data_IF_000251220974
#
_entry.id   IF_000251220974
#
_cell.length_a   1.000
_cell.length_b   1.000
_cell.length_c   1.000
_cell.angle_alpha   90.00
_cell.angle_beta   90.00
_cell.angle_gamma   90.00
#
_symmetry.space_group_name_H-M   'P 1'
#
loop_
_entity.id
_entity.type
_entity.pdbx_description
1 polymer ?
#
# COMPACT_ATOMS: atom_id res chain seq x y z
N UNK A 1 -34.13 16.93 -24.16
CA UNK A 1 -35.10 16.12 -23.98
C UNK A 1 -34.69 15.18 -22.71
N UNK A 2 -35.70 13.96 -22.39
CA UNK A 2 -35.50 13.60 -21.39
C UNK A 2 -34.64 12.08 -21.85
N UNK A 3 -33.33 11.61 -21.37
CA UNK A 3 -32.67 10.37 -21.48
C UNK A 3 -33.54 9.45 -21.73
N UNK A 4 -32.84 8.46 -22.77
CA UNK A 4 -33.54 7.13 -22.21
C UNK A 4 -32.96 6.06 -21.21
N UNK A 5 -34.07 5.82 -20.30
CA UNK A 5 -33.55 5.98 -18.58
C UNK A 5 -32.73 4.23 -18.61
N UNK A 6 -33.08 3.66 -19.36
CA UNK A 6 -32.23 2.28 -19.58
C UNK A 6 -31.08 2.54 -20.38
N UNK A 7 -30.44 3.18 -20.99
CA UNK A 7 -29.62 3.45 -21.78
C UNK A 7 -28.00 2.74 -21.09
N UNK A 8 -27.82 3.08 -20.03
CA UNK A 8 -26.70 2.74 -19.15
C UNK A 8 -26.48 1.13 -19.21
N UNK A 9 -27.72 0.45 -18.83
CA UNK A 9 -27.65 -0.75 -18.92
C UNK A 9 -27.48 -1.64 -20.36
N UNK A 10 -28.40 -1.20 -21.33
CA UNK A 10 -28.27 -1.53 -22.59
C UNK A 10 -26.97 -1.30 -22.83
N UNK A 11 -26.46 -0.31 -22.66
CA UNK A 11 -24.98 0.57 -23.37
C UNK A 11 -23.91 -0.59 -22.63
N UNK A 12 -23.46 -0.89 -21.37
CA UNK A 12 -23.00 -1.66 -20.47
C UNK A 12 -22.65 -2.94 -21.26
N UNK A 13 -24.58 -3.57 -21.27
CA UNK A 13 -24.11 -4.67 -21.66
C UNK A 13 -23.59 -5.25 -23.26
N UNK A 14 -24.06 -4.51 -23.88
CA UNK A 14 -23.77 -4.32 -25.18
C UNK A 14 -22.51 -4.25 -25.69
N UNK A 15 -21.74 -3.45 -24.91
CA UNK A 15 -20.13 -3.04 -24.79
C UNK A 15 -19.64 -4.35 -24.22
N UNK A 16 -20.05 -5.14 -23.18
CA UNK A 16 -19.93 -6.06 -22.69
C UNK A 16 -19.62 -7.50 -23.95
N UNK A 17 -21.01 -7.90 -24.57
CA UNK A 17 -20.69 -9.01 -25.67
C UNK A 17 -20.03 -8.47 -26.67
N UNK A 18 -20.24 -7.11 -27.47
CA UNK A 18 -19.90 -7.11 -28.46
C UNK A 18 -20.31 -7.88 -29.96
N UNK A 19 -21.73 -8.29 -29.68
CA UNK A 19 -22.14 -9.00 -30.61
C UNK A 19 -22.35 -8.47 -32.13
N UNK A 20 -22.58 -7.83 -32.34
CA UNK A 20 -22.65 -6.86 -33.91
C UNK A 20 -21.48 -6.57 -34.38
N UNK A 21 -20.43 -6.26 -33.19
CA UNK A 21 -19.28 -5.77 -33.69
C UNK A 21 -18.18 -7.42 -34.62
N UNK A 22 -17.98 -7.34 -35.88
CA UNK A 22 -16.74 -8.38 -36.67
C UNK A 22 -15.59 -8.40 -35.47
N UNK A 23 -15.12 -9.50 -35.02
CA UNK A 23 -13.75 -10.12 -34.24
C UNK A 23 -13.15 -8.99 -34.07
N UNK A 24 -12.64 -8.56 -35.11
CA UNK A 24 -10.86 -7.50 -35.81
C UNK A 24 -11.57 -6.28 -35.44
N UNK A 25 -12.99 -5.61 -35.06
CA UNK A 25 -13.23 -4.25 -34.73
C UNK A 25 -13.67 -4.25 -33.43
N UNK A 26 -13.74 -5.41 -32.36
CA UNK A 26 -13.93 -5.43 -30.90
C UNK A 26 -12.67 -4.67 -30.10
N UNK A 27 -13.07 -3.89 -29.58
CA UNK A 27 -12.27 -3.00 -28.43
C UNK A 27 -12.19 -4.12 -27.12
N UNK A 28 -10.74 -3.52 -26.73
CA UNK A 28 -10.39 -4.94 -25.83
C UNK A 28 -11.21 -4.31 -24.56
N UNK A 29 -12.83 -4.75 -23.80
CA UNK A 29 -13.59 -4.86 -23.56
C UNK A 29 -14.52 -5.68 -23.18
N UNK A 30 -15.36 -6.50 -22.20
CA UNK A 30 -16.19 -7.24 -21.59
C UNK A 30 -14.96 -8.38 -22.01
N UNK A 31 -16.11 -9.37 -22.80
CA UNK A 31 -15.64 -10.84 -23.24
C UNK A 31 -14.16 -10.81 -24.04
N UNK A 32 -14.46 -9.74 -24.90
CA UNK A 32 -12.50 -9.51 -25.66
C UNK A 32 -11.03 -9.41 -24.32
N UNK A 33 -11.71 -8.66 -23.70
CA UNK A 33 -10.55 -8.37 -22.43
C UNK A 33 -10.48 -9.34 -21.95
N UNK A 34 -11.67 -9.95 -21.36
CA UNK A 34 -11.51 -11.30 -20.53
C UNK A 34 -10.62 -12.75 -21.29
N UNK A 35 -10.87 -12.62 -22.49
CA UNK A 35 -10.08 -13.76 -23.39
C UNK A 35 -8.82 -13.22 -23.45
N UNK A 36 -8.80 -12.27 -23.72
CA UNK A 36 -7.00 -11.40 -23.64
C UNK A 36 -6.17 -11.29 -22.63
N UNK A 37 -7.00 -11.16 -21.73
CA UNK A 37 -6.43 -10.70 -20.29
C UNK A 37 -5.76 -12.58 -19.90
N UNK A 38 -6.75 -13.81 -20.29
CA UNK A 38 -6.67 -15.31 -19.89
C UNK A 38 -5.80 -15.92 -20.78
N UNK A 39 -5.62 -15.74 -21.92
CA UNK A 39 -4.73 -15.91 -23.02
C UNK A 39 -3.44 -15.19 -22.91
N UNK A 40 -2.48 -15.78 -23.71
CA UNK A 40 -1.79 -17.22 -24.24
C UNK A 40 -2.02 -18.23 -22.84
N UNK A 41 -2.46 -19.43 -22.74
CA UNK A 41 -2.09 -20.19 -22.10
C UNK A 41 -0.71 -21.08 -22.26
N UNK A 42 0.52 -21.39 -21.15
CA UNK A 42 1.25 -21.35 -21.88
C UNK A 42 1.29 -23.08 -20.78
N UNK A 43 1.88 -24.07 -21.59
CA UNK A 43 1.98 -25.17 -20.46
C UNK A 43 3.27 -25.35 -19.83
N UNK A 44 3.51 -25.77 -18.31
CA UNK A 44 4.56 -25.79 -17.42
C UNK A 44 5.80 -26.30 -17.92
N UNK A 45 5.85 -26.64 -18.69
CA UNK A 45 7.27 -27.26 -19.59
C UNK A 45 7.48 -26.13 -21.17
N UNK A 46 6.60 -25.37 -20.90
CA UNK A 46 6.46 -24.10 -22.47
C UNK A 46 6.85 -24.40 -23.51
N UNK A 47 6.50 -26.02 -23.66
CA UNK A 47 6.45 -26.96 -25.42
C UNK A 47 4.99 -26.98 -25.88
N UNK A 48 4.05 -26.13 -25.61
CA UNK A 48 2.28 -26.25 -25.45
C UNK A 48 2.04 -24.68 -25.17
N UNK A 49 0.97 -24.26 -26.08
CA UNK A 49 0.58 -22.63 -26.22
C UNK A 49 -1.08 -22.90 -26.72
N UNK A 50 -1.55 -22.46 -25.84
CA UNK A 50 -3.13 -22.12 -26.59
C UNK A 50 -3.25 -20.65 -26.76
N UNK A 51 -3.39 -20.45 -27.82
CA UNK A 51 -3.62 -18.91 -28.10
C UNK A 51 -5.20 -18.83 -28.44
N UNK A 52 -6.30 -17.44 -27.90
CA UNK A 52 -7.37 -17.06 -28.31
C UNK A 52 -7.32 -16.05 -29.80
N UNK A 53 -8.15 -16.60 -30.58
CA UNK A 53 -7.87 -15.48 -31.72
C UNK A 53 -9.50 -14.61 -31.81
N UNK A 54 -10.52 -15.50 -31.71
CA UNK A 54 -12.12 -14.72 -31.63
C UNK A 54 -12.70 -15.24 -30.72
N UNK A 55 -14.01 -15.31 -30.26
CA UNK A 55 -15.27 -15.80 -30.13
C UNK A 55 -16.01 -15.39 -30.92
N UNK A 56 -17.53 -15.92 -30.69
CA UNK A 56 -18.05 -16.31 -31.65
C UNK A 56 -19.67 -16.12 -30.54
N UNK A 57 -20.82 -15.83 -31.14
CA UNK A 57 -22.42 -16.01 -30.08
C UNK A 57 -23.02 -16.29 -30.67
N UNK A 58 -23.36 -17.57 -30.28
CA UNK A 58 -24.72 -18.48 -31.43
C UNK A 58 -25.83 -18.12 -31.18
N UNK A 59 -26.72 -18.02 -32.01
CA UNK A 59 -28.16 -17.56 -32.44
C UNK A 59 -28.81 -18.06 -30.98
N UNK A 60 -29.62 -17.23 -30.04
CA UNK A 60 -30.59 -18.03 -29.22
C UNK A 60 -30.89 -19.62 -29.54
N UNK A 61 -31.27 -20.32 -29.16
CA UNK A 61 -32.22 -21.63 -29.57
C UNK A 61 -33.66 -21.26 -28.80
N UNK A 62 -34.11 -20.59 -28.82
CA UNK A 62 -35.13 -20.21 -28.21
C UNK A 62 -35.36 -18.57 -28.06
N UNK A 63 -36.55 -17.75 -28.38
CA UNK A 63 -37.20 -16.95 -28.57
C UNK A 63 -37.24 -16.52 -26.50
N UNK A 64 -37.40 -15.00 -26.52
CA UNK A 64 -38.15 -14.33 -24.93
C UNK A 64 -39.03 -15.33 -24.28
N UNK A 65 -40.03 -15.73 -25.18
CA UNK A 65 -41.80 -15.76 -25.06
C UNK A 65 -41.63 -17.14 -24.56
N UNK A 66 -40.76 -18.15 -25.67
CA UNK A 66 -40.73 -19.30 -25.71
C UNK A 66 -39.31 -19.92 -24.34
N UNK A 67 -38.60 -19.13 -24.09
CA UNK A 67 -38.32 -19.24 -22.41
C UNK A 67 -38.86 -19.27 -20.96
N UNK A 68 -39.78 -18.03 -21.51
CA UNK A 68 -40.48 -17.80 -20.07
C UNK A 68 -41.42 -19.04 -19.98
N UNK A 69 -42.08 -19.38 -21.16
CA UNK A 69 -43.29 -20.42 -20.94
C UNK A 69 -42.69 -21.86 -20.71
N UNK A 70 -41.66 -22.08 -21.01
CA UNK A 70 -40.39 -23.48 -20.97
C UNK A 70 -40.02 -23.71 -19.55
N UNK A 71 -39.85 -22.07 -19.21
CA UNK A 71 -38.62 -22.31 -17.64
C UNK A 71 -37.03 -22.21 -17.96
N UNK A 72 -37.10 -21.56 -19.20
CA UNK A 72 -35.95 -22.11 -19.48
C UNK A 72 -35.08 -20.42 -19.66
N UNK A 73 -33.60 -20.45 -19.55
CA UNK A 73 -33.02 -19.52 -19.61
C UNK A 73 -32.58 -18.97 -21.84
N UNK A 74 -32.94 -17.62 -21.30
CA UNK A 74 -32.39 -16.88 -22.62
C UNK A 74 -31.10 -15.99 -22.49
N UNK A 75 -30.26 -17.30 -23.28
CA UNK A 75 -29.30 -16.63 -23.57
C UNK A 75 -27.97 -17.43 -24.88
N UNK A 76 -27.27 -16.98 -25.30
CA UNK A 76 -26.42 -17.34 -26.04
C UNK A 76 -25.01 -18.24 -25.66
N UNK A 77 -25.00 -19.30 -26.28
CA UNK A 77 -23.66 -19.85 -27.01
C UNK A 77 -22.66 -19.05 -27.20
N UNK A 78 -21.51 -19.08 -25.95
CA UNK A 78 -19.65 -18.71 -26.19
C UNK A 78 -19.50 -19.68 -26.78
N UNK A 79 -18.67 -19.51 -28.26
CA UNK A 79 -17.78 -20.25 -28.77
C UNK A 79 -16.56 -19.43 -29.31
N UNK A 80 -15.35 -19.99 -28.67
CA UNK A 80 -14.03 -19.44 -28.84
C UNK A 80 -13.29 -20.29 -30.01
N UNK A 81 -12.80 -19.34 -30.65
CA UNK A 81 -11.78 -19.91 -31.73
C UNK A 81 -10.37 -20.05 -31.01
N UNK A 82 -9.67 -20.98 -30.81
CA UNK A 82 -8.66 -21.43 -30.41
C UNK A 82 -7.43 -22.08 -30.86
N UNK A 83 -6.11 -21.34 -31.08
CA UNK A 83 -5.06 -21.86 -31.96
C UNK A 83 -4.39 -22.91 -31.28
N UNK A 84 -4.34 -23.91 -30.78
CA UNK A 84 -2.78 -24.81 -30.50
C UNK A 84 -1.89 -25.21 -30.68
N UNK A 85 -0.30 -24.29 -29.91
CA UNK A 85 0.86 -24.56 -31.18
C UNK A 85 1.33 -26.01 -30.00
N UNK A 86 1.97 -26.33 -30.78
CA UNK A 86 2.84 -27.59 -30.27
C UNK A 86 4.23 -27.35 -30.70
N UNK A 87 5.04 -27.19 -29.70
CA UNK A 87 6.47 -26.76 -30.67
C UNK A 87 7.25 -28.17 -30.28
N UNK A 88 8.31 -28.52 -31.20
CA UNK A 88 9.59 -29.01 -30.92
C UNK A 88 10.29 -29.63 -29.88
N UNK A 89 10.09 -29.99 -29.34
CA UNK A 89 10.76 -30.38 -28.19
C UNK A 89 13.11 -30.71 -28.19
N UNK A 90 13.05 -31.30 -29.43
CA UNK A 90 14.40 -31.52 -29.85
C UNK A 90 14.71 -30.28 -30.54
N UNK A 91 13.99 -29.78 -30.88
CA UNK A 91 14.64 -28.36 -32.24
C UNK A 91 14.17 -27.05 -31.60
N UNK A 92 13.73 -26.80 -30.52
CA UNK A 92 13.17 -25.68 -29.42
C UNK A 92 14.48 -25.64 -28.98
N UNK A 93 15.10 -23.82 -28.60
CA UNK A 93 15.75 -23.75 -27.51
C UNK A 93 15.13 -22.56 -26.45
N UNK A 94 15.68 -22.30 -25.53
CA UNK A 94 15.13 -21.04 -24.47
C UNK A 94 15.32 -20.20 -25.30
N UNK A 95 15.04 -19.94 -26.33
CA UNK A 95 15.44 -18.02 -27.28
C UNK A 95 14.82 -18.24 -27.72
N UNK A 96 14.65 -19.64 -29.19
CA UNK A 96 13.68 -20.26 -30.08
C UNK A 96 13.10 -21.00 -29.86
N UNK A 97 11.34 -21.07 -29.90
CA UNK A 97 10.64 -22.18 -29.97
C UNK A 97 10.37 -22.55 -31.52
N UNK A 98 10.72 -23.58 -31.84
CA UNK A 98 10.44 -24.36 -33.47
C UNK A 98 8.67 -25.12 -33.57
N UNK A 99 7.90 -24.11 -34.14
CA UNK A 99 6.55 -25.30 -33.83
C UNK A 99 6.49 -26.32 -35.19
N UNK A 100 6.12 -27.53 -34.38
CA UNK A 100 5.89 -28.27 -34.82
C UNK A 100 4.53 -29.27 -35.37
N UNK A 101 3.47 -28.18 -34.68
CA UNK A 101 2.03 -28.50 -34.70
C UNK A 101 1.13 -27.12 -34.85
N UNK A 102 0.31 -27.10 -35.57
CA UNK A 102 -0.42 -25.87 -35.12
C UNK A 102 -2.26 -26.38 -35.38
N UNK A 103 -3.03 -26.32 -34.37
CA UNK A 103 -4.37 -27.07 -34.62
C UNK A 103 -5.19 -25.93 -34.17
N UNK A 104 -6.02 -25.19 -35.46
CA UNK A 104 -7.52 -24.41 -34.90
C UNK A 104 -8.70 -24.95 -34.73
N UNK A 105 -9.25 -24.75 -33.29
CA UNK A 105 -10.51 -25.35 -32.84
C UNK A 105 -11.55 -24.36 -32.41
N UNK A 106 -12.86 -24.54 -33.15
CA UNK A 106 -13.64 -23.61 -32.07
C UNK A 106 -14.38 -24.25 -30.95
N UNK A 107 -14.16 -23.69 -29.68
CA UNK A 107 -14.43 -24.62 -28.47
C UNK A 107 -15.79 -23.79 -28.06
N UNK A 108 -16.45 -24.81 -27.15
CA UNK A 108 -17.79 -24.38 -26.37
C UNK A 108 -17.13 -23.42 -25.17
N UNK A 109 -17.43 -22.60 -24.90
CA UNK A 109 -17.21 -21.72 -23.61
C UNK A 109 -18.35 -21.78 -22.49
N UNK A 110 -18.97 -22.23 -22.86
CA UNK A 110 -20.76 -21.83 -21.69
C UNK A 110 -21.78 -21.18 -22.66
N UNK A 111 -22.73 -20.77 -21.89
CA UNK A 111 -23.71 -19.86 -22.48
C UNK A 111 -23.71 -18.37 -21.62
N UNK A 112 -24.40 -17.29 -22.39
CA UNK A 112 -24.31 -16.04 -21.33
C UNK A 112 -25.36 -15.44 -21.36
N UNK A 113 -26.40 -15.15 -20.52
CA UNK A 113 -27.90 -14.91 -20.73
C UNK A 113 -28.14 -13.71 -21.83
N UNK A 114 -28.73 -13.31 -22.32
CA UNK A 114 -28.66 -12.37 -23.42
C UNK A 114 -29.53 -10.98 -22.85
N UNK A 115 -29.73 -10.15 -22.96
CA UNK A 115 -30.34 -9.05 -22.15
C UNK A 115 -31.70 -8.52 -22.93
N UNK A 116 -32.74 -8.39 -23.05
CA UNK A 116 -34.06 -8.24 -23.64
C UNK A 116 -34.17 -6.81 -24.20
N UNK A 117 -34.89 -6.44 -24.92
CA UNK A 117 -35.01 -5.24 -25.07
C UNK A 117 -35.39 -4.08 -23.63
N UNK A 118 -35.93 -4.43 -22.93
CA UNK A 118 -36.79 -3.70 -21.60
C UNK A 118 -35.71 -3.59 -20.96
N UNK A 119 -34.33 -4.19 -21.13
CA UNK A 119 -33.06 -4.10 -19.73
C UNK A 119 -33.63 -5.59 -18.79
N UNK A 120 -33.71 -6.53 -18.89
CA UNK A 120 -33.94 -7.56 -18.33
C UNK A 120 -33.03 -8.74 -19.06
N UNK A 121 -33.21 -9.86 -18.21
CA UNK A 121 -32.97 -11.08 -18.48
C UNK A 121 -33.92 -12.01 -18.01
N UNK A 122 -34.31 -13.21 -18.80
CA UNK A 122 -34.62 -14.31 -18.59
C UNK A 122 -34.19 -15.37 -18.26
N UNK A 123 -33.57 -15.64 -16.64
CA UNK A 123 -33.40 -16.75 -16.22
C UNK A 123 -34.70 -17.96 -15.25
N UNK A 124 -34.14 -19.11 -16.03
CA UNK A 124 -35.10 -20.21 -15.44
C UNK A 124 -36.75 -19.91 -16.01
N UNK A 125 -36.89 -19.16 -16.76
CA UNK A 125 -38.65 -18.84 -17.81
C UNK A 125 -38.95 -17.05 -16.50
N UNK A 126 -38.09 -16.92 -15.71
CA UNK A 126 -38.29 -15.70 -14.77
C UNK A 126 -37.06 -14.54 -15.50
N UNK A 127 -38.83 -13.40 -15.91
CA UNK A 127 -37.77 -11.83 -15.66
C UNK A 127 -37.16 -11.58 -14.69
N UNK A 128 -36.05 -11.21 -14.78
CA UNK A 128 -34.43 -10.69 -13.56
C UNK A 128 -34.03 -9.16 -13.92
N UNK A 129 -33.84 -8.19 -13.11
CA UNK A 129 -32.94 -7.10 -13.64
C UNK A 129 -31.97 -7.11 -12.75
N UNK A 130 -30.34 -6.90 -13.17
CA UNK A 130 -29.33 -6.64 -12.14
C UNK A 130 -29.14 -4.95 -11.95
N UNK A 131 -29.04 -5.19 -10.74
CA UNK A 131 -29.52 -3.86 -10.45
C UNK A 131 -27.53 -3.18 -10.34
N UNK A 132 -27.29 -2.00 -10.65
CA UNK A 132 -25.93 -1.46 -11.15
C UNK A 132 -25.36 -1.34 -8.70
N UNK A 133 -24.08 -1.61 -9.11
CA UNK A 133 -23.70 -1.87 -7.52
C UNK A 133 -22.51 -0.20 -7.62
N UNK A 134 -22.83 0.02 -6.44
CA UNK A 134 -21.72 1.31 -5.76
C UNK A 134 -21.26 0.74 -5.01
N UNK A 135 -19.93 1.04 -5.38
CA UNK A 135 -18.98 0.07 -4.72
C UNK A 135 -17.36 1.05 -4.19
N UNK A 136 -16.88 1.32 -3.56
CA UNK A 136 -15.26 2.03 -3.51
C UNK A 136 -14.43 2.04 -4.44
N UNK A 137 -14.11 2.86 -5.26
CA UNK A 137 -13.68 2.98 -6.40
C UNK A 137 -11.69 2.47 -6.01
N UNK A 138 -11.01 1.73 -7.18
CA UNK A 138 -9.56 1.40 -6.49
C UNK A 138 -9.24 3.06 -6.10
N UNK A 139 -7.83 2.76 -4.84
CA UNK A 139 -7.34 3.77 -4.71
C UNK A 139 -6.75 3.87 -3.31
N UNK A 140 -6.18 4.62 -2.52
CA UNK A 140 -6.00 5.04 -1.19
C UNK A 140 -7.09 5.57 -0.95
N UNK A 141 -7.49 5.15 0.66
CA UNK A 141 -8.30 6.04 1.37
C UNK A 141 -7.88 6.12 2.95
N UNK A 142 -7.85 7.20 3.36
CA UNK A 142 -7.05 7.64 4.77
C UNK A 142 -8.59 7.69 5.72
N UNK A 143 -8.83 7.59 6.63
CA UNK A 143 -9.99 7.39 7.49
C UNK A 143 -9.46 7.62 9.28
N UNK A 144 -10.53 7.85 9.84
CA UNK A 144 -10.95 8.08 11.40
C UNK A 144 -11.86 7.81 11.52
N UNK A 145 -12.08 6.74 12.85
CA UNK A 145 -12.92 6.03 13.71
C UNK A 145 -14.33 7.09 14.33
N UNK A 146 -13.82 8.57 13.98
CA UNK A 146 -14.46 9.42 14.56
C UNK A 146 -14.62 9.61 15.94
N UNK A 147 -13.57 8.74 16.86
CA UNK A 147 -13.17 8.85 18.18
C UNK A 147 -14.15 7.49 18.98
N UNK A 148 -15.35 6.70 17.84
CA UNK A 148 -16.16 5.92 18.34
C UNK A 148 -15.56 4.40 18.40
N UNK A 149 -14.57 4.17 18.24
CA UNK A 149 -13.74 2.71 18.14
C UNK A 149 -13.10 2.54 19.25
N UNK A 150 -12.44 3.86 20.40
CA UNK A 150 -12.25 3.41 21.61
C UNK A 150 -12.98 4.21 22.69
N UNK A 151 -12.82 3.95 23.90
CA UNK A 151 -13.62 4.64 25.31
C UNK A 151 -12.83 5.91 25.66
N UNK A 152 -11.63 5.77 25.16
CA UNK A 152 -11.13 7.05 25.73
C UNK A 152 -11.54 8.28 24.35
N UNK A 153 -12.18 7.95 23.46
CA UNK A 153 -12.60 9.17 22.66
C UNK A 153 -11.23 9.28 21.74
N UNK A 154 -10.33 8.96 21.44
CA UNK A 154 -9.01 9.16 20.98
C UNK A 154 -9.51 8.82 19.47
N UNK A 155 -9.00 9.77 18.66
CA UNK A 155 -9.52 9.58 16.89
C UNK A 155 -8.14 8.09 16.57
N UNK A 156 -8.90 6.80 15.71
CA UNK A 156 -7.95 5.99 15.54
C UNK A 156 -7.60 6.11 13.89
N UNK A 157 -7.34 6.85 13.44
CA UNK A 157 -6.56 6.78 12.02
C UNK A 157 -6.14 5.16 11.44
N UNK A 158 -6.78 5.52 9.94
CA UNK A 158 -6.31 4.29 9.30
C UNK A 158 -6.04 4.36 7.84
N UNK A 159 -5.60 4.17 6.71
CA UNK A 159 -5.43 3.94 5.48
C UNK A 159 -5.76 2.66 4.87
N UNK A 160 -6.23 2.33 3.91
CA UNK A 160 -6.53 0.98 2.93
C UNK A 160 -6.15 1.70 1.43
N UNK A 161 -6.04 0.82 0.71
CA UNK A 161 -5.49 0.17 -0.27
C UNK A 161 -6.26 -0.53 -0.86
N UNK A 162 -6.96 -0.31 -1.61
CA UNK A 162 -8.47 -1.03 -2.43
C UNK A 162 -7.91 -0.99 -3.46
N UNK A 163 -7.15 -2.33 -4.44
CA UNK A 163 -7.10 -3.05 -5.78
C UNK A 163 -8.39 -2.86 -6.44
N UNK A 164 -8.41 -2.61 -7.80
CA UNK A 164 -9.16 -3.12 -8.92
C UNK A 164 -9.33 -5.13 -9.09
N UNK A 165 -8.07 -5.28 -8.85
CA UNK A 165 -8.00 -6.79 -8.69
C UNK A 165 -6.77 -7.22 -7.56
N UNK A 166 -7.23 -7.91 -6.60
CA UNK A 166 -5.79 -8.53 -5.53
C UNK A 166 -6.40 -8.02 -4.41
N UNK A 167 -4.88 -8.20 -3.54
CA UNK A 167 -5.31 -8.30 -2.23
C UNK A 167 -5.36 -6.74 -1.31
N UNK A 168 -6.32 -6.73 -0.62
CA UNK A 168 -6.29 -5.00 -0.13
C UNK A 168 -5.29 -4.81 1.17
N UNK A 169 -4.83 -3.91 1.32
CA UNK A 169 -3.55 -3.49 1.96
C UNK A 169 -4.02 -2.21 3.02
N UNK A 170 -4.66 -3.09 4.06
CA UNK A 170 -4.54 -2.01 5.62
C UNK A 170 -3.86 -1.82 6.56
N UNK A 171 -3.65 -0.39 6.93
CA UNK A 171 -3.17 0.44 7.86
C UNK A 171 -3.90 1.08 9.12
N UNK A 172 -3.46 0.81 9.99
CA UNK A 172 -4.59 0.97 11.49
C UNK A 172 -3.89 1.66 13.03
N UNK A 173 -3.52 2.56 13.27
CA UNK A 173 -3.60 2.99 14.22
C UNK A 173 -4.23 2.05 15.64
N UNK A 174 -3.54 1.59 16.26
CA UNK A 174 -4.16 1.31 17.88
C UNK A 174 -4.58 2.14 19.10
N UNK A 175 -5.25 2.72 20.36
CA UNK A 175 -5.00 3.07 21.38
C UNK A 175 -4.43 3.38 21.57
N UNK A 176 -2.78 2.57 21.42
CA UNK A 176 -1.44 2.90 22.36
C UNK A 176 -0.49 3.85 21.52
N UNK A 177 -1.57 4.15 19.96
CA UNK A 177 -0.55 4.83 18.98
C UNK A 177 0.48 4.05 18.20
N UNK A 178 0.51 2.44 18.36
CA UNK A 178 1.31 1.36 17.37
C UNK A 178 0.44 1.36 15.96
N UNK A 179 1.54 1.22 15.41
CA UNK A 179 0.73 1.12 14.12
C UNK A 179 0.72 -0.35 13.58
N UNK A 180 -0.46 -0.85 12.81
CA UNK A 180 -0.27 -2.04 12.59
C UNK A 180 -0.80 -2.05 11.22
N UNK A 181 -0.20 -3.09 10.01
CA UNK A 181 -0.86 -3.74 9.39
C UNK A 181 -1.42 -4.68 8.87
N UNK A 182 -2.36 -4.95 7.59
CA UNK A 182 -3.01 -6.33 7.36
C UNK A 182 -3.21 -6.18 6.03
N UNK A 183 -3.33 -7.51 5.75
CA UNK A 183 -3.72 -8.14 4.37
C UNK A 183 -5.25 -9.05 4.22
N UNK A 184 -6.17 -8.23 3.61
CA UNK A 184 -7.17 -9.20 3.29
C UNK A 184 -7.63 -9.35 4.66
N UNK A 185 -7.98 -8.30 5.18
CA UNK A 185 -8.32 -8.63 6.64
C UNK A 185 -8.19 -9.33 7.90
N UNK A 186 -6.96 -9.89 7.32
CA UNK A 186 -6.35 -11.14 8.67
C UNK A 186 -5.45 -10.33 9.65
N UNK A 187 -4.99 -11.50 10.79
CA UNK A 187 -4.64 -10.49 11.66
C UNK A 187 -3.42 -9.43 11.32
N UNK A 188 -3.57 -8.45 12.40
CA UNK A 188 -2.93 -7.20 12.63
C UNK A 188 -1.28 -8.03 12.60
N UNK A 189 0.09 -7.07 12.27
CA UNK A 189 1.06 -7.37 12.19
C UNK A 189 1.72 -5.74 12.50
N UNK A 190 2.70 -5.51 13.40
CA UNK A 190 3.29 -4.06 13.42
C UNK A 190 4.15 -3.63 11.82
N UNK A 191 3.43 -2.57 11.30
CA UNK A 191 4.12 -2.09 10.25
C UNK A 191 5.45 -2.07 9.90
N UNK A 192 6.28 -1.96 10.52
CA UNK A 192 7.74 -1.83 10.46
C UNK A 192 8.34 -3.54 10.13
N UNK A 193 7.18 -4.46 10.13
CA UNK A 193 7.42 -5.39 9.86
C UNK A 193 7.38 -5.89 8.12
N UNK A 194 6.19 -5.12 7.70
CA UNK A 194 6.31 -4.57 6.18
C UNK A 194 7.72 -3.47 5.64
N UNK A 195 7.70 -2.68 6.41
CA UNK A 195 9.09 -1.91 6.22
C UNK A 195 10.13 -2.84 6.04
N UNK A 196 10.34 -3.81 6.59
CA UNK A 196 11.71 -4.44 6.87
C UNK A 196 11.34 -5.58 5.52
N UNK A 197 10.12 -6.25 5.22
CA UNK A 197 9.70 -7.02 3.57
C UNK A 197 10.21 -6.63 2.54
N UNK A 198 10.22 -5.17 2.47
CA UNK A 198 10.21 -4.05 1.21
C UNK A 198 11.89 -3.63 1.21
N UNK A 199 12.77 -4.25 2.02
CA UNK A 199 14.10 -4.04 2.37
C UNK A 199 14.96 -2.88 3.14
N UNK A 200 13.51 -2.60 3.80
CA UNK A 200 14.31 -1.16 4.68
C UNK A 200 14.74 -1.57 6.11
N UNK A 201 15.85 -1.69 6.44
CA UNK A 201 16.31 -1.61 7.80
C UNK A 201 16.39 -0.54 8.88
N UNK A 202 16.15 -0.94 10.21
CA UNK A 202 15.79 -0.12 11.33
C UNK A 202 16.42 1.65 10.91
N UNK A 203 17.46 1.75 10.89
CA UNK A 203 18.04 2.74 10.74
C UNK A 203 17.33 3.76 9.82
N UNK A 204 17.35 3.11 8.21
CA UNK A 204 16.90 3.32 6.73
C UNK A 204 14.90 3.77 7.07
N UNK A 205 14.48 3.05 8.14
CA UNK A 205 13.02 3.15 8.56
C UNK A 205 13.07 4.55 9.64
N UNK A 206 14.28 4.51 10.59
CA UNK A 206 14.05 5.81 11.45
C UNK A 206 14.37 6.67 10.91
N UNK A 207 14.80 7.32 9.79
CA UNK A 207 15.56 7.72 8.77
C UNK A 207 14.42 8.59 7.56
N UNK A 208 13.65 8.02 7.46
CA UNK A 208 12.18 8.28 6.34
C UNK A 208 11.10 8.71 7.38
N UNK A 209 11.21 8.75 8.73
CA UNK A 209 9.94 9.06 9.34
C UNK A 209 10.23 9.95 10.73
N UNK A 210 11.62 10.45 10.85
CA UNK A 210 12.16 11.22 12.03
C UNK A 210 13.11 12.29 11.19
N UNK A 211 13.25 13.13 11.61
CA UNK A 211 14.38 14.64 11.53
C UNK A 211 15.57 14.00 12.52
N UNK A 212 16.55 14.32 12.61
CA UNK A 212 17.42 13.98 13.85
C UNK A 212 17.83 15.45 14.99
N UNK A 213 17.99 14.94 16.64
CA UNK A 213 18.85 15.75 17.12
C UNK A 213 20.24 15.50 16.93
N UNK A 214 21.53 16.35 16.91
CA UNK A 214 22.47 16.03 16.97
C UNK A 214 23.18 16.85 18.34
N UNK A 215 23.73 15.50 18.88
CA UNK A 215 24.88 15.92 20.18
C UNK A 215 25.92 15.55 19.78
N UNK A 216 26.34 16.57 20.46
CA UNK A 216 28.30 16.18 20.86
C UNK A 216 28.52 16.09 22.41
N UNK A 217 28.42 14.56 22.86
CA UNK A 217 29.18 14.30 24.12
C UNK A 217 30.14 14.86 24.97
N UNK A 218 29.77 15.26 25.93
CA UNK A 218 30.91 16.18 26.95
C UNK A 218 31.45 15.16 27.95
N UNK A 219 32.11 15.47 28.65
CA UNK A 219 32.96 14.60 30.03
C UNK A 219 30.94 14.24 31.19
N UNK A 220 30.12 15.60 30.90
CA UNK A 220 28.92 15.24 31.05
C UNK A 220 28.11 16.31 30.16
N UNK A 221 26.65 15.84 30.25
CA UNK A 221 25.93 16.47 29.36
C UNK A 221 26.23 16.20 27.62
N UNK A 222 25.88 17.13 27.04
CA UNK A 222 26.39 17.66 25.86
C UNK A 222 26.01 18.78 25.23
N UNK A 223 26.79 19.01 23.82
CA UNK A 223 26.26 20.46 22.66
C UNK A 223 25.46 19.46 22.26
N UNK A 224 23.95 20.47 22.03
CA UNK A 224 23.01 19.89 21.05
C UNK A 224 22.71 21.39 20.18
N UNK A 225 22.72 20.53 18.91
CA UNK A 225 22.34 21.79 17.70
C UNK A 225 21.05 22.37 18.19
N UNK A 226 21.49 24.40 17.73
CA UNK A 226 20.42 24.68 18.06
C UNK A 226 19.20 24.78 16.63
N UNK A 227 18.05 24.06 16.82
CA UNK A 227 16.93 24.78 15.53
C UNK A 227 16.13 25.55 16.15
N UNK A 228 15.85 26.65 15.93
CA UNK A 228 14.76 27.76 16.46
C UNK A 228 13.82 27.16 16.49
N UNK A 229 13.06 26.47 15.32
CA UNK A 229 12.18 26.06 15.05
C UNK A 229 11.09 25.13 16.33
N UNK A 230 11.97 24.42 16.83
CA UNK A 230 12.04 23.13 17.47
C UNK A 230 11.79 23.38 19.33
N UNK A 231 12.34 24.47 19.36
CA UNK A 231 12.42 25.19 20.55
C UNK A 231 11.58 26.17 20.92
N UNK A 232 11.02 26.71 19.87
CA UNK A 232 10.08 27.49 19.98
C UNK A 232 8.44 27.60 20.72
N UNK A 233 8.17 28.29 22.18
CA UNK A 233 6.90 27.71 22.49
C UNK A 233 7.24 26.71 23.42
N UNK A 234 8.26 26.24 23.15
CA UNK A 234 8.27 25.02 24.73
C UNK A 234 8.47 25.59 25.64
N UNK A 235 8.64 24.67 27.12
CA UNK A 235 9.13 25.43 28.47
C UNK A 235 9.99 24.55 28.36
N UNK A 236 11.54 25.43 28.76
CA UNK A 236 12.99 24.93 29.04
C UNK A 236 13.22 24.56 30.06
N UNK A 237 13.93 22.73 30.04
CA UNK A 237 14.21 21.89 30.85
C UNK A 237 15.10 22.59 31.81
N UNK A 238 15.84 23.32 31.45
CA UNK A 238 17.10 23.45 31.68
C UNK A 238 17.38 25.12 31.36
N UNK A 239 18.94 25.86 31.84
CA UNK A 239 19.08 26.84 31.30
C UNK A 239 19.57 26.99 30.14
N UNK A 240 18.83 27.60 29.08
CA UNK A 240 19.43 27.94 27.77
C UNK A 240 20.22 29.16 27.66
N UNK A 241 21.32 28.89 27.34
CA UNK A 241 23.02 30.00 27.09
C UNK A 241 22.61 30.15 26.12
N UNK A 242 23.41 31.68 25.59
CA UNK A 242 24.25 31.96 24.56
C UNK A 242 25.65 30.98 24.30
N UNK A 243 26.14 31.48 23.35
CA UNK A 243 27.49 30.93 23.09
C UNK A 243 28.80 31.41 24.33
N UNK A 244 28.31 32.45 24.89
CA UNK A 244 28.99 33.22 25.63
C UNK A 244 28.59 32.60 27.17
N UNK A 245 27.77 32.22 27.04
CA UNK A 245 27.37 31.62 28.74
C UNK A 245 26.35 32.41 28.90
N UNK A 246 25.71 33.26 28.69
CA UNK A 246 24.83 34.28 29.16
C UNK A 246 23.27 33.43 29.22
N UNK A 247 22.64 33.19 30.00
CA UNK A 247 21.34 32.86 30.14
C UNK A 247 20.25 33.42 29.26
N UNK A 248 19.82 32.92 28.87
CA UNK A 248 18.56 33.67 27.75
C UNK A 248 17.33 33.20 27.88
N UNK A 249 17.26 31.84 28.48
CA UNK A 249 16.28 31.34 29.00
C UNK A 249 16.54 30.47 30.28
N UNK A 250 15.79 31.12 31.54
CA UNK A 250 15.81 30.14 32.67
C UNK A 250 15.02 28.95 32.42
N UNK A 251 15.33 28.11 33.16
CA UNK A 251 14.65 26.77 33.70
C UNK A 251 13.20 26.92 34.02
N UNK A 252 12.05 26.15 33.49
CA UNK A 252 11.06 26.52 33.70
C UNK A 252 10.22 27.42 33.23
N UNK A 253 11.17 28.67 32.61
CA UNK A 253 10.09 29.33 31.51
C UNK A 253 10.33 29.14 30.04
N UNK A 254 8.80 29.82 29.27
CA UNK A 254 8.24 29.47 28.00
C UNK A 254 9.78 30.08 27.25
N UNK A 255 10.04 29.44 25.76
CA UNK A 255 11.10 30.13 25.00
C UNK A 255 10.20 30.60 24.16
N UNK A 256 10.43 32.56 24.31
CA UNK A 256 9.29 33.12 23.37
C UNK A 256 10.52 33.01 22.15
N UNK A 257 9.54 33.91 20.90
CA UNK A 257 10.68 34.26 20.12
C UNK A 257 11.16 35.43 20.45
N UNK A 258 11.14 36.48 20.99
CA UNK A 258 12.23 37.39 21.52
C UNK A 258 13.64 36.54 21.76
N UNK A 259 13.66 35.67 22.85
CA UNK A 259 14.58 34.43 23.40
C UNK A 259 15.33 34.21 22.03
N UNK A 260 14.37 33.48 20.82
CA UNK A 260 15.09 32.93 19.70
C UNK A 260 15.93 33.41 19.11
N UNK A 261 15.52 34.86 18.36
CA UNK A 261 16.22 36.08 17.97
C UNK A 261 17.23 36.17 18.77
N UNK A 262 17.39 36.30 19.73
CA UNK A 262 18.48 36.44 21.09
C UNK A 262 19.89 35.57 20.59
N UNK A 263 19.12 34.69 20.36
CA UNK A 263 20.30 33.50 20.32
C UNK A 263 21.01 33.49 18.81
N UNK A 264 19.90 33.09 17.83
CA UNK A 264 19.97 33.80 16.88
C UNK A 264 21.23 34.81 16.44
N UNK A 265 21.24 35.83 16.61
CA UNK A 265 21.67 37.49 16.66
C UNK A 265 23.45 36.99 17.47
N UNK A 266 23.07 36.14 18.67
CA UNK A 266 24.65 35.93 19.28
C UNK A 266 25.03 34.98 18.23
N UNK A 267 24.86 34.23 17.09
CA UNK A 267 25.60 33.48 16.38
C UNK A 267 25.46 31.82 17.15
N UNK A 268 24.60 31.49 18.07
CA UNK A 268 24.58 30.29 18.59
C UNK A 268 24.23 29.29 17.75
N UNK A 269 25.29 28.52 17.89
CA UNK A 269 24.77 27.04 16.86
C UNK A 269 24.39 26.26 17.23
N UNK A 270 25.16 25.96 18.86
CA UNK A 270 25.09 24.90 19.74
C UNK A 270 23.96 25.05 21.02
N UNK A 271 23.56 24.46 22.19
CA UNK A 271 23.16 24.63 23.02
C UNK A 271 23.61 23.88 24.58
N UNK A 272 24.59 23.99 25.32
CA UNK A 272 24.67 23.38 26.45
C UNK A 272 23.51 22.52 26.81
N UNK A 273 23.56 20.76 27.11
CA UNK A 273 22.32 20.65 27.56
C UNK A 273 22.54 19.62 28.62
N UNK A 274 21.94 19.14 30.08
CA UNK A 274 22.68 18.03 31.03
C UNK A 274 22.63 16.67 30.63
N UNK A 275 22.87 15.82 31.45
CA UNK A 275 23.09 14.78 31.23
C UNK A 275 21.30 14.07 31.41
N UNK A 276 20.78 14.37 32.39
CA UNK A 276 19.47 14.04 32.50
C UNK A 276 18.26 14.46 31.08
N UNK A 277 18.81 15.70 30.45
CA UNK A 277 17.87 15.94 29.31
C UNK A 277 18.47 14.55 27.77
N UNK A 278 19.79 13.65 28.22
CA UNK A 278 20.15 13.10 27.07
C UNK A 278 19.10 11.74 27.29
N UNK A 279 19.25 11.47 28.66
CA UNK A 279 18.31 10.37 29.25
C UNK A 279 16.87 9.86 28.83
N UNK A 280 16.56 8.78 28.49
CA UNK A 280 15.24 8.27 27.07
C UNK A 280 15.09 8.90 25.96
N UNK A 281 16.29 9.74 25.39
CA UNK A 281 16.32 10.22 23.89
C UNK A 281 16.90 8.96 23.20
N UNK A 282 16.04 8.50 21.80
CA UNK A 282 16.30 7.32 21.57
C UNK A 282 17.35 7.60 19.87
N UNK A 283 18.56 6.78 19.68
CA UNK A 283 19.56 7.09 18.88
C UNK A 283 18.76 6.56 17.88
N UNK A 284 19.13 7.59 16.62
CA UNK A 284 18.84 7.08 15.38
C UNK A 284 19.31 6.26 14.58
N UNK A 285 20.61 6.26 14.43
CA UNK A 285 21.76 5.27 14.15
C UNK A 285 22.71 4.28 14.84
N UNK A 286 22.89 3.36 14.57
CA UNK A 286 24.05 2.29 15.01
C UNK A 286 25.56 2.96 15.49
N UNK A 287 25.51 3.03 16.39
CA UNK A 287 27.34 3.65 16.80
C UNK A 287 27.94 2.54 16.84
N UNK A 288 29.06 2.14 16.58
CA UNK A 288 30.37 1.49 16.55
C UNK A 288 31.52 2.55 17.21
N UNK A 289 31.85 1.33 17.52
CA UNK A 289 33.48 1.78 18.14
C UNK A 289 33.99 1.79 16.87
N UNK A 290 34.97 2.50 16.52
CA UNK A 290 35.98 2.70 15.60
C UNK A 290 36.93 1.88 15.73
N UNK A 291 38.00 1.22 16.63
CA UNK A 291 38.99 0.71 17.07
C UNK A 291 38.60 -0.91 17.21
N UNK A 292 37.86 -0.76 17.90
CA UNK A 292 37.22 -2.70 17.76
C UNK A 292 36.22 -2.86 17.18
N UNK A 293 35.00 -2.53 16.26
CA UNK A 293 34.40 -2.65 15.72
C UNK A 293 32.91 -2.72 16.30
N UNK A 294 32.88 -2.84 17.66
CA UNK A 294 31.62 -3.20 18.68
C UNK A 294 30.84 -2.41 17.87
N UNK A 295 29.60 -3.14 18.34
CA UNK A 295 28.26 -2.64 18.35
C UNK A 295 27.92 -1.95 19.72
N UNK A 296 28.19 -0.51 19.82
CA UNK A 296 27.80 0.01 21.07
C UNK A 296 26.88 0.21 20.99
N UNK A 297 25.92 0.94 20.20
CA UNK A 297 24.27 0.86 20.83
C UNK A 297 24.15 0.76 19.10
N UNK A 298 22.18 -0.09 18.93
CA UNK A 298 21.91 0.19 17.93
C UNK A 298 20.82 0.80 17.88
N UNK A 299 19.79 1.36 16.31
CA UNK A 299 19.23 2.05 16.13
C UNK A 299 18.06 1.57 16.81
N UNK A 300 17.27 2.77 17.03
CA UNK A 300 16.15 2.69 18.13
C UNK A 300 16.46 2.59 19.88
N UNK A 301 17.32 2.15 19.89
CA UNK A 301 18.36 2.25 21.45
C UNK A 301 17.43 3.57 22.19
N UNK A 302 17.49 3.21 23.45
CA UNK A 302 17.31 3.72 24.54
C UNK A 302 18.72 4.65 24.83
N UNK A 303 18.96 5.88 25.36
CA UNK A 303 20.05 6.53 26.04
C UNK A 303 19.54 6.28 27.82
N UNK A 304 20.48 5.56 27.95
CA UNK A 304 20.36 4.88 28.88
C UNK A 304 21.67 5.74 29.81
N UNK A 305 21.63 6.28 31.30
CA UNK A 305 23.15 6.10 32.19
C UNK A 305 24.26 5.49 31.39
N UNK A 306 23.93 4.05 31.58
CA UNK A 306 24.88 2.73 30.89
C UNK A 306 25.64 3.21 29.72
N UNK A 307 24.53 2.98 29.03
CA UNK A 307 24.72 3.47 27.38
C UNK A 307 25.16 4.67 27.42
N UNK A 308 25.51 5.78 27.55
CA UNK A 308 26.12 7.14 28.14
C UNK A 308 27.14 6.77 28.61
N UNK A 309 27.40 6.06 29.68
CA UNK A 309 28.88 5.61 30.00
C UNK A 309 29.75 4.78 29.18
N UNK A 310 29.32 3.84 28.51
CA UNK A 310 29.91 3.13 27.52
C UNK A 310 30.12 4.33 26.01
N UNK A 311 29.64 5.05 25.64
CA UNK A 311 30.09 5.75 24.25
C UNK A 311 30.93 5.96 24.79
N UNK A 312 30.83 6.78 26.24
CA UNK A 312 32.08 8.35 26.48
C UNK A 312 33.58 7.28 26.79
N UNK A 313 33.31 6.21 27.33
CA UNK A 313 34.52 5.22 27.47
C UNK A 313 34.96 4.22 26.20
N UNK A 314 34.24 4.86 25.18
CA UNK A 314 34.93 4.28 23.48
C UNK A 314 34.90 5.43 22.93
N UNK A 315 35.21 6.85 23.75
CA UNK A 315 35.70 8.31 23.10
C UNK A 315 34.43 8.51 21.71
N UNK A 316 33.30 8.19 21.74
CA UNK A 316 31.92 8.58 20.74
C UNK A 316 32.02 10.31 21.21
N UNK A 317 32.25 10.93 19.91
CA UNK A 317 31.70 12.44 20.84
C UNK A 317 30.51 12.53 20.03
N UNK A 318 30.05 12.48 18.62
CA UNK A 318 29.00 12.68 18.25
C UNK A 318 27.82 11.75 18.05
N UNK A 319 26.36 11.80 18.31
CA UNK A 319 24.98 10.84 18.60
C UNK A 319 24.27 11.63 17.99
N UNK A 320 23.57 11.22 17.38
CA UNK A 320 22.05 11.51 16.66
C UNK A 320 20.90 10.79 17.45
N UNK A 321 19.97 11.16 17.50
CA UNK A 321 19.19 11.22 18.41
C UNK A 321 17.75 11.12 17.45
N UNK A 322 16.76 10.71 17.03
CA UNK A 322 15.63 11.39 16.62
C UNK A 322 14.82 12.02 17.34
N UNK A 323 14.35 13.08 16.70
CA UNK A 323 13.41 14.08 17.29
C UNK A 323 12.14 14.00 17.30
N UNK A 324 11.45 13.59 18.77
CA UNK A 324 9.89 13.88 18.82
C UNK A 324 10.00 14.52 19.67
N UNK A 325 8.24 14.67 19.82
CA UNK A 325 7.65 16.06 20.60
C UNK A 325 6.36 15.44 20.99
N UNK A 326 5.33 15.72 21.82
CA UNK A 326 3.82 15.99 22.03
C UNK A 326 3.12 16.29 20.97
N UNK A 327 3.24 17.26 19.93
CA UNK A 327 2.27 17.48 19.84
C UNK A 327 2.38 17.19 18.15
N UNK A 328 3.26 17.45 17.44
CA UNK A 328 3.40 17.20 16.12
C UNK A 328 4.47 16.49 15.33
N UNK A 329 4.94 15.72 16.16
CA UNK A 329 6.39 14.52 15.94
C UNK A 329 6.12 13.64 16.94
N UNK A 330 5.25 12.72 16.70
CA UNK A 330 5.39 11.44 17.47
C UNK A 330 6.10 10.53 17.71
N UNK A 331 6.32 9.92 18.66
CA UNK A 331 7.67 8.78 18.42
C UNK A 331 7.02 7.11 17.83
N UNK A 332 5.86 7.66 17.06
CA UNK A 332 5.07 6.16 16.53
C UNK A 332 5.44 4.98 16.01
N UNK A 333 6.65 5.49 14.37
CA UNK A 333 7.67 4.37 14.09
C UNK A 333 8.58 4.17 15.32
N UNK A 334 8.83 4.50 16.10
CA UNK A 334 9.98 4.18 17.35
C UNK A 334 9.29 3.17 18.06
N UNK A 335 8.23 3.49 18.83
CA UNK A 335 7.30 2.47 19.62
C UNK A 335 6.96 1.15 18.92
N UNK A 336 6.62 1.17 17.89
CA UNK A 336 6.15 -0.01 16.75
C UNK A 336 6.98 -1.23 16.59
N UNK A 337 8.65 -0.17 16.07
CA UNK A 337 9.65 -0.80 16.15
C UNK A 337 9.87 -1.62 17.29
N UNK A 338 9.86 -1.11 18.54
CA UNK A 338 9.99 -2.29 19.86
C UNK A 338 9.22 -3.39 20.19
N UNK A 339 8.09 -3.33 19.41
CA UNK A 339 7.40 -4.43 19.29
C UNK A 339 7.70 -5.60 18.32
N UNK A 340 8.33 -5.42 17.33
CA UNK A 340 8.83 -5.75 16.37
C UNK A 340 9.76 -6.86 16.53
N UNK A 341 9.45 -8.20 16.57
CA UNK A 341 10.63 -9.03 16.82
C UNK A 341 11.21 -9.67 15.34
N UNK A 342 11.16 -9.14 14.26
CA UNK A 342 11.94 -9.86 13.58
C UNK A 342 13.25 -8.73 13.11
N UNK A 343 14.08 -9.94 12.59
CA UNK A 343 15.39 -9.24 12.72
C UNK A 343 15.96 -8.48 11.56
N UNK A 344 15.62 -9.46 10.46
CA UNK A 344 15.88 -8.70 8.60
C UNK A 344 14.82 -8.72 7.69
N UNK A 345 14.72 -8.67 6.46
CA UNK A 345 14.17 -8.55 5.49
C UNK A 345 13.15 -10.11 5.03
N UNK A 346 14.16 -11.20 5.71
CA UNK A 346 13.99 -12.04 5.20
C UNK A 346 12.68 -12.65 6.15
N UNK A 347 13.40 -12.66 7.54
CA UNK A 347 12.21 -13.03 8.94
C UNK A 347 10.73 -12.50 8.64
N UNK A 348 11.34 -10.99 8.14
CA UNK A 348 10.06 -10.39 7.96
C UNK A 348 8.84 -11.05 6.87
N UNK A 349 9.46 -10.97 5.56
CA UNK A 349 8.77 -11.83 4.44
C UNK A 349 8.23 -13.43 5.34
N UNK A 350 8.87 -13.98 5.86
CA UNK A 350 8.85 -14.96 6.48
C UNK A 350 7.30 -15.30 7.62
N UNK A 351 7.67 -13.72 8.40
CA UNK A 351 6.63 -13.83 8.89
C UNK A 351 5.14 -13.56 8.61
N UNK A 352 5.09 -12.57 7.26
CA UNK A 352 4.01 -12.42 6.21
C UNK A 352 3.41 -13.82 5.67
N UNK A 353 4.52 -14.89 5.16
CA UNK A 353 3.97 -15.70 5.02
C UNK A 353 3.27 -16.83 6.27
N UNK A 354 3.55 -16.89 7.23
CA UNK A 354 2.74 -17.56 7.82
C UNK A 354 1.68 -16.88 8.46
N UNK A 355 1.43 -15.81 8.36
CA UNK A 355 0.28 -14.57 8.24
C UNK A 355 -0.65 -15.55 7.33
N UNK A 356 -0.59 -15.26 6.02
CA UNK A 356 -1.40 -15.85 4.49
C UNK A 356 -1.32 -17.40 4.66
N UNK A 357 -0.68 -17.98 5.30
CA UNK A 357 -0.24 -19.53 5.25
C UNK A 357 0.22 -19.92 6.19
N UNK A 358 -1.14 -20.35 7.37
CA UNK A 358 -0.98 -20.93 8.45
C UNK A 358 -0.78 -22.40 8.85
N UNK A 359 0.46 -22.90 8.19
CA UNK A 359 0.85 -24.00 9.11
C UNK A 359 1.54 -24.70 7.76
N UNK A 360 1.71 -23.79 6.29
CA UNK A 360 2.87 -24.18 5.69
C UNK A 360 4.23 -24.18 6.12
N UNK A 361 5.63 -24.76 5.47
CA UNK A 361 6.74 -24.56 5.62
C UNK A 361 7.33 -23.33 5.06
N UNK A 362 7.75 -22.45 5.58
CA UNK A 362 8.41 -21.59 4.48
C UNK A 362 9.50 -22.02 4.22
N UNK A 363 9.40 -22.10 2.60
CA UNK A 363 10.90 -21.92 2.23
C UNK A 363 10.91 -20.44 1.44
N UNK A 364 12.29 -20.64 1.05
CA UNK A 364 12.83 -19.13 0.70
C UNK A 364 12.32 -18.76 -1.06
N UNK A 365 12.10 -19.70 -1.73
CA UNK A 365 11.35 -19.44 -2.94
C UNK A 365 9.87 -19.55 -2.62
N UNK A 366 9.14 -20.14 -2.05
CA UNK A 366 7.64 -19.98 -1.43
C UNK A 366 7.02 -18.65 -0.83
N UNK A 367 8.32 -17.77 0.00
CA UNK A 367 8.16 -16.88 1.05
C UNK A 367 8.21 -15.81 -0.26
N UNK A 368 9.14 -15.78 -1.44
CA UNK A 368 9.17 -14.74 -2.49
C UNK A 368 8.06 -14.73 -3.28
N UNK A 369 8.06 -16.01 -3.56
CA UNK A 369 6.99 -16.20 -4.81
C UNK A 369 5.36 -15.27 -4.23
N UNK A 370 5.50 -15.94 -2.86
CA UNK A 370 4.05 -15.50 -2.64
C UNK A 370 3.99 -13.96 -2.42
N UNK A 371 5.31 -12.94 -1.88
CA UNK A 371 5.19 -11.39 -1.42
C UNK A 371 5.00 -11.00 -2.55
N UNK A 372 6.04 -11.34 -3.70
CA UNK A 372 5.80 -10.59 -4.94
C UNK A 372 4.19 -10.93 -6.06
N UNK A 373 3.94 -12.38 -5.76
CA UNK A 373 2.33 -12.29 -5.89
C UNK A 373 1.48 -11.26 -5.27
N UNK A 374 1.54 -10.82 -3.91
CA UNK A 374 0.62 -9.88 -3.12
C UNK A 374 -0.04 -8.83 -3.75
N UNK A 375 1.29 -8.13 -4.08
CA UNK A 375 1.55 -6.47 -4.35
C UNK A 375 2.01 -6.54 -5.63
N UNK A 376 2.83 -7.14 -6.49
CA UNK A 376 3.94 -6.40 -7.61
C UNK A 376 3.58 -7.57 -8.57
N UNK A 377 3.33 -8.43 -8.72
CA UNK A 377 2.46 -9.24 -10.03
C UNK A 377 1.41 -8.88 -10.51
N UNK A 378 1.38 -8.41 -11.74
CA UNK A 378 0.38 -7.95 -12.80
C UNK A 378 -0.68 -9.03 -12.98
N UNK A 379 -0.28 -10.02 -12.78
CA UNK A 379 -1.37 -11.40 -13.46
C UNK A 379 -2.11 -11.62 -12.09
N UNK A 380 -2.08 -11.25 -10.98
CA UNK A 380 -2.58 -10.83 -9.52
C UNK A 380 -2.93 -9.69 -8.72
N UNK A 381 -1.93 -8.38 -9.11
CA UNK A 381 -2.79 -7.34 -8.51
C UNK A 381 -2.78 -6.29 -9.73
N UNK A 382 -4.15 -5.36 -9.42
CA UNK A 382 -4.11 -4.41 -10.37
C UNK A 382 -4.96 -3.52 -9.69
N UNK A 383 -4.19 -2.05 -9.78
CA UNK A 383 -4.87 -0.52 -9.36
C UNK A 383 -6.31 -0.52 -10.48
N UNK A 384 -6.01 -0.77 -11.78
CA UNK A 384 -6.43 0.07 -13.11
C UNK A 384 -6.18 1.66 -13.12
N UNK A 385 -6.16 1.85 -14.11
CA UNK A 385 -5.89 3.52 -14.44
C UNK A 385 -6.36 4.12 -13.87
N UNK A 386 -7.48 4.00 -13.18
CA UNK A 386 -8.55 4.81 -12.72
C UNK A 386 -8.16 4.94 -10.71
N UNK A 387 -7.46 3.63 -10.37
CA UNK A 387 -6.93 3.64 -8.99
C UNK A 387 -5.92 4.19 -8.79
N UNK A 388 -4.68 4.06 -9.61
CA UNK A 388 -3.56 4.74 -9.85
C UNK A 388 -3.49 5.84 -9.99
N UNK A 389 -4.02 6.80 -10.60
CA UNK A 389 -4.77 8.35 -10.88
C UNK A 389 -5.24 8.67 -8.99
N UNK A 390 -6.29 8.06 -8.84
CA UNK A 390 -6.84 8.33 -7.25
C UNK A 390 -5.20 8.27 -6.14
N UNK A 391 -4.39 7.03 -6.57
CA UNK A 391 -3.68 6.78 -5.48
C UNK A 391 -2.27 7.63 -5.95
N UNK A 392 -2.02 8.46 -6.55
CA UNK A 392 -1.03 9.28 -7.06
C UNK A 392 -1.23 10.57 -6.78
N UNK A 393 -2.89 11.06 -6.97
CA UNK A 393 -3.14 12.32 -6.89
C UNK A 393 -3.43 12.21 -4.34
N UNK A 394 -3.32 11.24 -4.39
CA UNK A 394 -3.64 11.16 -2.73
C UNK A 394 -2.69 11.09 -2.09
N UNK A 395 -1.21 10.58 -2.63
CA UNK A 395 -0.16 10.68 -1.88
C UNK A 395 0.66 12.10 -2.52
N UNK A 396 -0.07 12.70 -3.13
CA UNK A 396 1.11 14.20 -4.05
C UNK A 396 1.75 14.20 -4.81
N UNK A 397 1.88 13.11 -5.71
CA UNK A 397 2.26 12.93 -6.91
C UNK A 397 2.20 13.86 -8.38
N UNK A 398 3.02 14.36 -8.81
CA UNK A 398 2.40 14.96 -10.06
C UNK A 398 1.95 14.23 -11.20
N UNK A 399 2.12 12.73 -11.75
CA UNK A 399 2.03 12.03 -12.63
C UNK A 399 0.58 11.30 -12.35
N UNK A 400 -0.03 11.59 -13.27
CA UNK A 400 -1.37 10.86 -13.03
C UNK A 400 -1.61 9.35 -13.31
N UNK A 401 -0.48 9.22 -13.71
CA UNK A 401 -0.34 7.49 -14.55
C UNK A 401 1.19 6.96 -13.90
N UNK A 402 1.28 5.53 -13.75
CA UNK A 402 1.73 4.54 -13.53
C UNK A 402 1.74 3.09 -13.65
N UNK A 403 2.49 2.47 -12.89
CA UNK A 403 2.37 0.78 -12.86
C UNK A 403 0.99 0.62 -12.28
N UNK A 404 0.39 -0.30 -12.55
CA UNK A 404 -0.72 -0.98 -11.72
C UNK A 404 -0.53 -1.34 -11.01
N UNK A 405 0.46 -2.08 -10.66
CA UNK A 405 1.38 -2.88 -9.32
C UNK A 405 1.40 -1.91 -8.15
N UNK A 406 1.44 -2.44 -7.17
CA UNK A 406 2.46 -1.07 -6.17
C UNK A 406 3.76 -1.66 -6.28
N UNK A 407 4.39 -0.40 -5.62
CA UNK A 407 5.86 -0.21 -5.60
C UNK A 407 6.56 0.20 -4.21
N UNK A 408 7.53 -0.49 -3.53
CA UNK A 408 8.26 -0.11 -2.39
C UNK A 408 7.79 1.37 -1.94
N UNK A 409 7.97 2.77 -2.99
CA UNK A 409 7.50 3.65 -2.48
C UNK A 409 6.13 4.09 -2.24
N UNK A 410 5.47 3.23 -2.96
CA UNK A 410 3.94 3.34 -2.86
C UNK A 410 3.26 3.10 -1.33
N UNK A 411 3.73 2.12 -1.09
CA UNK A 411 3.95 1.37 0.47
C UNK A 411 4.18 2.05 1.73
N UNK A 412 5.34 2.95 1.22
CA UNK A 412 6.30 3.66 2.07
C UNK A 412 5.36 4.79 2.22
N UNK A 413 5.01 5.57 1.18
CA UNK A 413 4.42 6.62 1.35
C UNK A 413 3.23 7.04 2.13
N UNK A 414 2.18 5.88 1.75
CA UNK A 414 0.85 5.71 2.35
C UNK A 414 1.08 5.65 4.06
N UNK A 415 2.06 4.80 4.31
CA UNK A 415 2.80 4.79 5.89
C UNK A 415 2.86 6.28 6.31
N UNK A 416 4.06 7.38 5.62
CA UNK A 416 4.03 8.76 5.72
C UNK A 416 2.86 9.50 5.99
N UNK A 417 2.15 9.31 4.75
CA UNK A 417 0.51 9.90 4.63
C UNK A 417 -0.05 9.95 6.43
N UNK A 418 -0.10 8.50 6.67
CA UNK A 418 -0.65 8.26 7.84
C UNK A 418 -0.31 8.77 8.74
N UNK A 419 1.27 8.55 8.95
CA UNK A 419 1.91 9.18 10.14
C UNK A 419 1.82 10.71 10.08
N UNK A 420 1.49 11.37 9.16
CA UNK A 420 1.51 12.79 9.17
C UNK A 420 0.15 13.03 9.46
N UNK A 421 -0.76 12.44 9.73
CA UNK A 421 -2.16 12.76 9.67
C UNK A 421 -2.49 12.51 11.34
N UNK A 422 -1.76 11.23 11.75
CA UNK A 422 -1.94 11.10 12.95
C UNK A 422 -0.83 12.29 13.93
N UNK A 423 0.10 12.87 13.42
CA UNK A 423 0.74 14.18 14.05
C UNK A 423 -0.03 15.79 13.53
N UNK A 424 -0.91 15.68 12.99
CA UNK A 424 -2.01 16.58 12.67
C UNK A 424 -1.80 17.10 11.76
N UNK A 425 -1.12 16.57 10.76
CA UNK A 425 -0.71 16.97 9.32
C UNK A 425 -1.78 16.59 8.29
N UNK A 426 -2.73 17.41 7.47
CA UNK A 426 -3.77 17.17 6.53
C UNK A 426 -5.27 16.38 7.12
N UNK A 427 -6.12 16.01 6.18
CA UNK A 427 -6.99 15.59 6.65
C UNK A 427 -7.44 14.00 5.65
N UNK A 428 -8.11 13.81 6.32
CA UNK A 428 -9.35 12.34 5.76
C UNK A 428 -9.85 12.70 5.04
N UNK A 429 -10.38 11.48 4.59
CA UNK A 429 -11.22 11.20 3.40
C UNK A 429 -12.61 11.36 3.61
N UNK A 430 -13.55 11.71 2.97
CA UNK A 430 -14.87 11.50 2.75
C UNK A 430 -15.20 10.47 1.97
N UNK A 431 -15.17 8.97 2.76
CA UNK A 431 -15.41 7.89 2.04
C UNK A 431 -16.98 7.91 1.82
N UNK A 432 -17.84 8.59 1.82
CA UNK A 432 -19.23 8.62 1.10
C UNK A 432 -19.40 9.36 -0.20
N UNK A 433 -18.85 10.60 0.35
CA UNK A 433 -18.19 11.08 -1.18
C UNK A 433 -18.41 10.11 -2.40
N UNK A 434 -19.14 10.66 -2.98
CA UNK A 434 -19.74 9.58 -4.47
C UNK A 434 -18.18 9.78 -5.49
N UNK A 435 -17.35 10.89 -5.40
CA UNK A 435 -16.34 10.72 -6.11
C UNK A 435 -15.12 9.66 -5.76
N UNK A 436 -15.48 9.07 -4.78
CA UNK A 436 -14.76 7.55 -3.93
C UNK A 436 -15.70 6.50 -4.16
N UNK A 437 -16.41 7.03 -4.70
CA UNK A 437 -17.59 4.97 -5.52
C UNK A 437 -18.16 5.61 -6.38
N UNK A 438 -17.84 4.29 -7.19
CA UNK A 438 -17.89 3.41 -8.49
C UNK A 438 -18.96 2.91 -8.77
N UNK A 439 -19.84 3.28 -9.93
CA UNK A 439 -20.79 2.21 -10.84
C UNK A 439 -20.30 1.68 -10.80
N UNK A 440 -20.60 0.05 -10.60
CA UNK A 440 -20.57 -1.20 -11.70
C UNK A 440 -21.82 -1.49 -12.25
N UNK A 441 -21.99 -1.07 -13.56
CA UNK A 441 -23.19 -1.60 -14.41
C UNK A 441 -23.02 -3.35 -14.82
N UNK A 442 -24.19 -3.50 -15.41
CA UNK A 442 -24.22 -5.70 -15.59
C UNK A 442 -23.33 -6.15 -16.65
N UNK A 443 -22.44 -5.48 -17.37
CA UNK A 443 -21.66 -5.51 -18.16
C UNK A 443 -19.96 -5.62 -17.66
N UNK A 444 -19.89 -4.81 -16.48
CA UNK A 444 -18.67 -4.63 -15.73
C UNK A 444 -19.07 -6.15 -14.53
N UNK A 445 -20.13 -6.24 -13.84
CA UNK A 445 -19.79 -7.25 -12.95
C UNK A 445 -20.35 -8.74 -14.25
N UNK A 446 -20.56 -8.13 -15.02
CA UNK A 446 -20.34 -9.79 -16.13
C UNK A 446 -19.06 -10.26 -16.50
N UNK A 447 -18.31 -8.75 -16.98
CA UNK A 447 -17.32 -9.19 -17.16
C UNK A 447 -16.01 -9.25 -15.58
#
# INVERSE_FOLDING_TARGET
EVPYLLQMQKDAYTAFLQAEKAPQKRNVEGLQAAFDAAFPIVSHNGFVEMRYLEYNLAKPAFDVRECQTRGLTYASAVRAKVQLIIYDRESSTAQSKVVKEVKEQEVYMGEVPLMTDKGSFIINGTERVIVSQLHRSPGVFFEHDKGKGHSSGKLLFSARIIPYRGSWLDFEFDPKDLLYFRVDRRRKMPVTILLKAIGLNPESILANFFVNDSFRLMDSGALMEFVAERLRGEVARFDITDKSGKVIVAKDKRVTVRHIRELEQSGTSHVSVPEDFLVGRVVARGVIDADTGEILAKANDELTEALLKKLRGANVQDVQCIYTNELDQGPYISQTLRTDDTQDEFAARVAIYRMMRPGEPPTEDAVQALFQRLFYNPDTYDLSRVGRMKFNAKIGRAESTGAMVLSNEDILSVVKVLVDLRNGHGEVDDIDHLGNRRVRCVGVLAE
#
